data_IF_756708152007
#
_entry.id   IF_756708152007
#
_cell.length_a   1.000
_cell.length_b   1.000
_cell.length_c   1.000
_cell.angle_alpha   90.00
_cell.angle_beta   90.00
_cell.angle_gamma   90.00
#
_symmetry.space_group_name_H-M   'P 1'
#
loop_
_entity.id
_entity.type
_entity.pdbx_description
1 polymer ?
2 polymer ?
3 non-polymer ?
4 non-polymer ?
5 water ?
#
# COMPACT_ATOMS: atom_id res chain seq x y z
N UNK A 6 -4.56 -13.22 -18.91
CA UNK A 6 -3.48 -13.92 -19.59
C UNK A 6 -2.80 -15.06 -18.81
N UNK A 7 -3.13 -15.19 -17.52
CA UNK A 7 -2.59 -16.20 -16.61
C UNK A 7 -1.06 -16.14 -16.53
N UNK A 8 -0.46 -15.00 -16.20
CA UNK A 8 1.01 -14.93 -16.21
C UNK A 8 1.63 -15.72 -15.08
N UNK A 9 2.69 -16.47 -15.40
CA UNK A 9 3.48 -17.27 -14.47
C UNK A 9 4.82 -17.57 -15.12
N UNK A 10 5.79 -17.93 -14.29
CA UNK A 10 7.12 -18.31 -14.76
C UNK A 10 7.04 -19.61 -15.55
N UNK A 11 7.71 -19.63 -16.70
CA UNK A 11 7.74 -20.83 -17.53
C UNK A 11 9.00 -21.66 -17.26
N UNK A 12 9.40 -21.76 -15.99
CA UNK A 12 10.63 -22.44 -15.58
C UNK A 12 10.57 -22.73 -14.08
N UNK A 13 11.03 -23.91 -13.68
CA UNK A 13 10.97 -24.31 -12.28
C UNK A 13 12.07 -23.65 -11.46
N UNK A 14 13.27 -23.54 -12.03
CA UNK A 14 14.46 -23.04 -11.34
C UNK A 14 14.66 -21.56 -11.68
N UNK A 15 14.52 -20.70 -10.68
CA UNK A 15 14.63 -19.26 -10.84
C UNK A 15 15.84 -18.76 -10.08
N UNK A 16 16.33 -17.60 -10.49
CA UNK A 16 17.44 -16.91 -9.85
C UNK A 16 16.95 -15.60 -9.27
N UNK A 17 17.67 -15.12 -8.27
CA UNK A 17 17.35 -13.85 -7.62
C UNK A 17 18.62 -13.14 -7.20
N UNK A 18 18.57 -11.81 -7.24
CA UNK A 18 19.72 -11.03 -6.82
C UNK A 18 19.24 -9.87 -5.94
N UNK A 19 19.97 -9.59 -4.87
CA UNK A 19 19.70 -8.45 -4.01
C UNK A 19 20.65 -7.36 -4.46
N UNK A 20 20.13 -6.42 -5.25
CA UNK A 20 21.02 -5.47 -5.94
C UNK A 20 21.62 -4.47 -4.95
N UNK A 21 20.78 -3.89 -4.09
CA UNK A 21 21.26 -2.94 -3.08
C UNK A 21 20.71 -3.37 -1.72
N UNK A 22 21.05 -2.60 -0.71
CA UNK A 22 20.68 -2.90 0.65
C UNK A 22 20.13 -1.66 1.32
N UNK A 23 19.38 -1.87 2.40
CA UNK A 23 18.96 -0.68 3.11
C UNK A 23 19.92 -0.36 4.27
N UNK A 24 20.16 0.93 4.54
CA UNK A 24 20.93 1.29 5.74
C UNK A 24 20.16 1.07 7.02
N UNK A 25 18.87 0.73 6.94
CA UNK A 25 18.05 0.56 8.14
C UNK A 25 18.48 -0.65 8.96
N UNK A 26 19.01 -1.69 8.33
CA UNK A 26 19.32 -2.93 9.03
C UNK A 26 20.55 -3.54 8.39
N UNK A 27 21.22 -4.46 9.09
CA UNK A 27 22.43 -5.08 8.54
C UNK A 27 22.16 -5.87 7.27
N UNK A 28 23.23 -6.03 6.47
CA UNK A 28 23.11 -6.74 5.20
C UNK A 28 22.78 -8.20 5.42
N UNK A 29 23.39 -8.81 6.45
CA UNK A 29 23.02 -10.17 6.82
C UNK A 29 21.53 -10.31 7.06
N UNK A 30 20.93 -9.35 7.77
CA UNK A 30 19.50 -9.43 8.06
C UNK A 30 18.67 -9.37 6.79
N UNK A 31 19.01 -8.45 5.88
CA UNK A 31 18.30 -8.32 4.61
C UNK A 31 18.35 -9.64 3.85
N UNK A 32 19.54 -10.24 3.77
CA UNK A 32 19.68 -11.55 3.12
C UNK A 32 18.82 -12.62 3.80
N UNK A 33 18.85 -12.67 5.14
CA UNK A 33 18.10 -13.70 5.87
C UNK A 33 16.60 -13.60 5.60
N UNK A 34 16.07 -12.37 5.65
CA UNK A 34 14.64 -12.17 5.41
C UNK A 34 14.27 -12.50 3.98
N UNK A 35 15.18 -12.22 3.03
CA UNK A 35 14.86 -12.52 1.64
C UNK A 35 14.85 -14.02 1.39
N UNK A 36 15.86 -14.73 1.90
CA UNK A 36 15.91 -16.18 1.73
C UNK A 36 14.79 -16.89 2.51
N UNK A 37 14.36 -16.33 3.64
CA UNK A 37 13.20 -16.88 4.35
C UNK A 37 11.91 -16.61 3.57
N UNK A 38 11.77 -15.42 2.98
CA UNK A 38 10.62 -15.09 2.15
C UNK A 38 10.53 -16.01 0.93
N UNK A 39 11.67 -16.33 0.33
CA UNK A 39 11.66 -17.29 -0.79
C UNK A 39 11.37 -18.69 -0.30
N UNK A 40 11.88 -19.06 0.88
CA UNK A 40 11.60 -20.40 1.42
C UNK A 40 10.10 -20.62 1.61
N UNK A 41 9.41 -19.60 2.11
CA UNK A 41 7.96 -19.69 2.31
C UNK A 41 7.28 -20.26 1.07
N UNK A 42 7.71 -19.83 -0.10
CA UNK A 42 7.13 -20.32 -1.34
C UNK A 42 7.80 -21.59 -1.86
N UNK A 43 9.09 -21.80 -1.60
CA UNK A 43 9.77 -23.03 -2.01
C UNK A 43 9.13 -24.26 -1.40
N UNK A 44 8.72 -24.15 -0.13
CA UNK A 44 8.16 -25.28 0.61
C UNK A 44 6.77 -25.72 0.12
N UNK A 45 6.10 -24.91 -0.70
CA UNK A 45 4.76 -25.24 -1.17
C UNK A 45 4.74 -25.63 -2.64
N UNK A 46 5.75 -25.24 -3.41
CA UNK A 46 5.74 -25.38 -4.86
C UNK A 46 6.98 -26.13 -5.33
N UNK A 47 7.05 -26.52 -6.60
CA UNK A 47 8.29 -27.09 -7.13
C UNK A 47 9.36 -26.05 -7.40
N UNK A 48 9.12 -24.80 -7.02
CA UNK A 48 10.06 -23.74 -7.36
C UNK A 48 11.33 -23.87 -6.52
N UNK A 49 12.45 -23.48 -7.12
CA UNK A 49 13.75 -23.46 -6.47
C UNK A 49 14.44 -22.17 -6.87
N UNK A 50 15.26 -21.63 -5.96
CA UNK A 50 15.87 -20.32 -6.17
C UNK A 50 17.37 -20.39 -5.95
N UNK A 51 18.10 -19.72 -6.83
CA UNK A 51 19.56 -19.63 -6.79
C UNK A 51 19.96 -18.17 -6.74
N UNK A 52 20.93 -17.84 -5.90
CA UNK A 52 21.27 -16.45 -5.69
C UNK A 52 22.38 -16.04 -6.64
N UNK A 53 22.17 -14.96 -7.38
CA UNK A 53 23.25 -14.35 -8.14
C UNK A 53 23.83 -13.15 -7.40
N UNK A 54 25.10 -12.87 -7.69
CA UNK A 54 25.80 -11.73 -7.16
C UNK A 54 26.21 -10.74 -8.24
N UNK A 55 26.02 -11.08 -9.50
CA UNK A 55 26.33 -10.18 -10.60
C UNK A 55 25.36 -10.46 -11.73
N UNK A 56 25.45 -9.68 -12.78
CA UNK A 56 24.51 -9.89 -13.86
C UNK A 56 23.11 -9.50 -13.43
N UNK A 57 22.15 -9.92 -14.23
CA UNK A 57 20.74 -9.68 -13.97
C UNK A 57 20.05 -11.03 -13.78
N UNK A 58 19.47 -11.22 -12.61
CA UNK A 58 18.72 -12.41 -12.28
C UNK A 58 17.25 -12.23 -12.67
N UNK A 59 16.48 -13.30 -12.46
CA UNK A 59 15.04 -13.26 -12.73
C UNK A 59 14.33 -12.29 -11.81
N UNK A 60 14.64 -12.34 -10.51
CA UNK A 60 14.02 -11.49 -9.51
C UNK A 60 15.12 -10.61 -8.93
N UNK A 61 15.05 -9.31 -9.20
CA UNK A 61 16.04 -8.33 -8.77
C UNK A 61 15.45 -7.51 -7.61
N UNK A 62 16.01 -7.65 -6.43
CA UNK A 62 15.45 -7.03 -5.22
C UNK A 62 16.17 -5.73 -4.89
N UNK A 63 15.42 -4.65 -4.79
CA UNK A 63 16.02 -3.33 -4.62
C UNK A 63 15.29 -2.53 -3.55
N UNK A 64 16.04 -1.62 -2.93
CA UNK A 64 15.51 -0.60 -2.03
C UNK A 64 15.60 0.74 -2.75
N UNK A 65 14.56 1.55 -2.59
CA UNK A 65 14.55 2.80 -3.33
C UNK A 65 13.68 3.82 -2.60
N UNK A 66 13.90 5.09 -2.93
CA UNK A 66 13.11 6.19 -2.41
C UNK A 66 12.59 7.02 -3.56
N UNK A 67 11.34 7.43 -3.46
CA UNK A 67 10.69 8.35 -4.41
C UNK A 67 10.93 7.81 -5.82
N UNK A 68 11.25 8.66 -6.80
CA UNK A 68 11.53 8.20 -8.16
C UNK A 68 12.77 7.32 -8.19
N UNK A 69 12.65 6.16 -8.86
CA UNK A 69 13.71 5.15 -8.82
C UNK A 69 13.72 4.27 -10.08
N UNK A 70 13.45 4.86 -11.24
CA UNK A 70 13.68 4.18 -12.50
C UNK A 70 12.58 3.29 -13.03
N UNK A 71 11.36 3.41 -12.52
CA UNK A 71 10.22 2.76 -13.16
C UNK A 71 9.08 3.75 -13.16
N UNK A 72 7.93 3.32 -13.66
CA UNK A 72 6.79 4.22 -13.83
C UNK A 72 6.03 4.52 -12.53
N UNK A 73 6.43 3.96 -11.39
CA UNK A 73 5.65 4.08 -10.16
C UNK A 73 6.55 4.54 -9.03
N UNK A 74 6.69 5.85 -8.84
CA UNK A 74 7.58 6.35 -7.79
C UNK A 74 6.96 6.18 -6.41
N UNK A 75 7.81 5.87 -5.44
CA UNK A 75 7.33 5.70 -4.09
C UNK A 75 6.97 7.06 -3.50
N UNK A 76 6.31 7.00 -2.35
CA UNK A 76 5.54 8.11 -1.83
C UNK A 76 6.02 8.55 -0.46
N UNK A 77 7.34 8.44 -0.24
CA UNK A 77 7.91 8.80 1.03
C UNK A 77 7.55 7.82 2.12
N UNK A 78 7.76 8.22 3.38
CA UNK A 78 7.44 7.33 4.51
C UNK A 78 5.94 7.32 4.79
N UNK A 79 5.37 6.12 4.84
CA UNK A 79 3.94 5.96 4.98
C UNK A 79 3.30 5.62 3.65
N UNK A 80 2.02 5.22 3.72
CA UNK A 80 1.24 4.78 2.57
C UNK A 80 1.87 3.51 1.99
N UNK A 81 2.31 3.54 0.73
CA UNK A 81 2.87 2.34 0.12
C UNK A 81 4.22 1.99 0.74
N UNK A 82 4.48 0.68 0.88
CA UNK A 82 5.73 0.18 1.44
C UNK A 82 6.63 -0.48 0.40
N UNK A 83 6.07 -1.00 -0.70
CA UNK A 83 6.80 -1.80 -1.67
C UNK A 83 5.86 -2.20 -2.80
N UNK A 84 6.43 -2.47 -3.98
CA UNK A 84 5.67 -3.07 -5.08
C UNK A 84 6.54 -4.08 -5.81
N UNK A 85 5.90 -4.90 -6.64
CA UNK A 85 6.63 -5.87 -7.45
C UNK A 85 5.97 -6.00 -8.82
N UNK A 86 6.61 -6.74 -9.73
CA UNK A 86 6.03 -6.96 -11.04
C UNK A 86 5.73 -8.44 -11.29
N UNK A 87 4.74 -8.68 -12.16
CA UNK A 87 4.37 -10.04 -12.50
C UNK A 87 5.55 -10.73 -13.17
N UNK A 88 5.54 -12.06 -13.27
CA UNK A 88 6.65 -12.74 -13.93
C UNK A 88 6.81 -12.27 -15.37
N UNK A 89 8.00 -12.53 -15.92
CA UNK A 89 8.32 -12.05 -17.24
C UNK A 89 9.77 -11.62 -17.31
N UNK A 90 10.17 -11.06 -18.44
CA UNK A 90 11.57 -10.67 -18.61
C UNK A 90 11.79 -9.23 -18.17
N UNK A 91 13.03 -8.90 -17.88
CA UNK A 91 13.34 -7.53 -17.52
C UNK A 91 12.83 -7.16 -16.15
N UNK A 92 12.18 -5.99 -16.04
CA UNK A 92 11.66 -5.51 -14.76
C UNK A 92 10.59 -6.44 -14.19
N UNK A 93 10.00 -7.28 -15.01
CA UNK A 93 8.99 -8.22 -14.54
C UNK A 93 9.61 -9.23 -13.59
N UNK A 94 8.99 -9.41 -12.43
CA UNK A 94 9.53 -10.19 -11.35
C UNK A 94 10.37 -9.43 -10.33
N UNK A 95 10.59 -8.13 -10.53
CA UNK A 95 11.43 -7.40 -9.59
C UNK A 95 10.59 -6.91 -8.41
N UNK A 96 11.26 -6.63 -7.28
CA UNK A 96 10.60 -6.14 -6.07
C UNK A 96 11.32 -4.90 -5.56
N UNK A 97 10.56 -3.84 -5.35
CA UNK A 97 11.06 -2.54 -4.92
C UNK A 97 10.49 -2.30 -3.53
N UNK A 98 11.36 -1.94 -2.59
CA UNK A 98 10.98 -1.65 -1.22
C UNK A 98 11.24 -0.17 -0.95
N UNK A 99 10.20 0.54 -0.52
CA UNK A 99 10.34 1.95 -0.18
C UNK A 99 11.26 2.06 1.04
N UNK A 100 12.40 2.69 0.86
CA UNK A 100 13.37 2.83 1.95
C UNK A 100 13.12 4.08 2.77
N UNK A 101 12.14 4.92 2.39
CA UNK A 101 11.68 5.93 3.33
C UNK A 101 10.95 5.33 4.53
N UNK A 102 10.70 4.02 4.53
CA UNK A 102 10.27 3.30 5.72
C UNK A 102 11.48 2.89 6.57
N UNK A 103 11.21 2.45 7.81
CA UNK A 103 12.25 1.95 8.72
C UNK A 103 12.11 0.44 8.87
N UNK A 104 12.98 -0.31 8.19
CA UNK A 104 12.87 -1.76 8.08
C UNK A 104 13.55 -2.45 9.24
N UNK A 105 12.95 -3.55 9.70
CA UNK A 105 13.34 -4.18 10.96
C UNK A 105 13.57 -5.69 10.81
N UNK A 106 14.50 -6.20 11.64
CA UNK A 106 14.71 -7.65 11.77
C UNK A 106 13.53 -8.31 12.49
N UNK A 107 12.99 -7.63 13.49
CA UNK A 107 11.96 -8.14 14.37
C UNK A 107 10.60 -7.68 13.85
N UNK A 108 9.60 -7.67 14.73
CA UNK A 108 8.23 -7.35 14.37
C UNK A 108 7.84 -5.91 14.72
N UNK A 109 8.74 -5.09 15.25
CA UNK A 109 8.41 -3.69 15.38
C UNK A 109 8.43 -3.03 14.01
N UNK A 110 7.84 -1.83 13.95
CA UNK A 110 7.81 -1.11 12.69
C UNK A 110 7.27 -1.97 11.56
N UNK A 111 8.02 -2.03 10.47
CA UNK A 111 7.66 -2.82 9.30
C UNK A 111 8.64 -3.96 9.13
N UNK A 112 8.17 -5.19 9.34
CA UNK A 112 8.99 -6.37 9.16
C UNK A 112 9.31 -6.58 7.68
N UNK A 113 10.62 -6.62 7.37
CA UNK A 113 11.08 -6.82 6.01
C UNK A 113 10.67 -8.18 5.46
N UNK A 114 10.65 -9.21 6.31
CA UNK A 114 10.26 -10.54 5.87
C UNK A 114 8.79 -10.61 5.43
N UNK A 115 7.88 -10.02 6.20
CA UNK A 115 6.47 -10.03 5.80
C UNK A 115 6.29 -9.43 4.40
N UNK A 116 6.81 -8.21 4.22
CA UNK A 116 6.57 -7.49 2.97
C UNK A 116 7.28 -8.18 1.82
N UNK A 117 8.47 -8.76 2.10
CA UNK A 117 9.17 -9.52 1.06
C UNK A 117 8.39 -10.74 0.61
N UNK A 118 7.84 -11.51 1.55
CA UNK A 118 7.05 -12.67 1.17
C UNK A 118 5.84 -12.25 0.31
N UNK A 119 5.16 -11.16 0.69
CA UNK A 119 4.07 -10.65 -0.15
C UNK A 119 4.55 -10.34 -1.58
N UNK A 120 5.62 -9.55 -1.68
CA UNK A 120 6.05 -9.09 -2.99
C UNK A 120 6.57 -10.24 -3.84
N UNK A 121 7.39 -11.12 -3.26
CA UNK A 121 7.78 -12.35 -3.94
C UNK A 121 6.55 -13.09 -4.48
N UNK A 122 5.48 -13.14 -3.68
CA UNK A 122 4.23 -13.73 -4.15
C UNK A 122 3.75 -13.08 -5.43
N UNK A 123 3.89 -11.76 -5.54
CA UNK A 123 3.56 -11.09 -6.80
C UNK A 123 4.58 -11.46 -7.90
N UNK A 124 5.87 -11.48 -7.55
CA UNK A 124 6.92 -11.86 -8.48
C UNK A 124 6.69 -13.25 -9.04
N UNK A 125 5.92 -14.08 -8.35
CA UNK A 125 5.63 -15.43 -8.83
C UNK A 125 4.32 -15.53 -9.60
N UNK A 126 3.47 -14.51 -9.55
CA UNK A 126 2.33 -14.50 -10.44
C UNK A 126 1.00 -14.51 -9.73
N UNK A 127 1.03 -14.26 -8.42
CA UNK A 127 -0.15 -14.19 -7.59
C UNK A 127 -0.72 -12.79 -7.60
N UNK A 128 -2.04 -12.70 -7.42
CA UNK A 128 -2.74 -11.45 -7.22
C UNK A 128 -3.12 -11.33 -5.75
N UNK A 129 -3.77 -10.21 -5.43
CA UNK A 129 -4.18 -9.89 -4.07
C UNK A 129 -5.38 -10.73 -3.63
N UNK A 130 -5.46 -10.97 -2.33
CA UNK A 130 -6.50 -11.78 -1.77
C UNK A 130 -7.50 -10.89 -1.04
N UNK A 131 -8.76 -11.32 -1.04
CA UNK A 131 -9.74 -10.65 -0.22
C UNK A 131 -9.71 -11.12 1.23
N UNK A 132 -9.17 -12.32 1.50
CA UNK A 132 -9.06 -12.81 2.87
C UNK A 132 -8.02 -11.98 3.62
N UNK A 133 -8.47 -11.33 4.69
CA UNK A 133 -7.57 -10.51 5.49
C UNK A 133 -6.44 -11.32 6.11
N UNK A 134 -6.68 -12.59 6.42
CA UNK A 134 -5.61 -13.40 6.99
C UNK A 134 -4.58 -13.83 5.95
N UNK A 135 -4.94 -13.80 4.68
CA UNK A 135 -4.04 -14.28 3.62
C UNK A 135 -2.83 -13.36 3.48
N UNK A 136 -1.71 -13.95 3.05
CA UNK A 136 -0.47 -13.19 2.92
C UNK A 136 -0.53 -12.22 1.75
N UNK A 137 -1.35 -12.54 0.75
CA UNK A 137 -1.56 -11.69 -0.41
C UNK A 137 -2.57 -10.61 -0.14
N UNK A 138 -2.82 -10.31 1.09
CA UNK A 138 -3.72 -9.21 1.35
C UNK A 138 -2.96 -7.90 1.18
N UNK A 139 -3.58 -6.88 0.57
CA UNK A 139 -2.84 -5.66 0.22
C UNK A 139 -2.41 -4.83 1.41
N UNK A 140 -3.22 -4.79 2.45
CA UNK A 140 -2.89 -4.02 3.64
C UNK A 140 -1.85 -4.76 4.49
N UNK A 141 -0.88 -4.01 5.01
CA UNK A 141 0.17 -4.55 5.88
C UNK A 141 -0.40 -5.01 7.20
N UNK A 142 -0.22 -6.30 7.49
CA UNK A 142 -0.74 -6.95 8.69
C UNK A 142 0.45 -7.43 9.51
N UNK A 143 0.75 -6.74 10.61
CA UNK A 143 1.88 -7.10 11.45
C UNK A 143 1.44 -8.18 12.47
N UNK A 144 2.27 -9.20 12.64
CA UNK A 144 1.96 -10.33 13.52
C UNK A 144 2.65 -10.19 14.86
N UNK A 145 1.98 -10.67 15.92
CA UNK A 145 2.49 -10.52 17.27
C UNK A 145 3.78 -11.31 17.49
N UNK A 146 3.95 -12.41 16.78
CA UNK A 146 5.20 -13.16 16.78
C UNK A 146 5.31 -13.97 15.49
N UNK A 147 6.44 -13.82 14.81
CA UNK A 147 6.69 -14.49 13.54
C UNK A 147 6.86 -15.99 13.69
N UNK A 148 6.93 -16.49 14.93
CA UNK A 148 7.17 -17.90 15.18
C UNK A 148 6.07 -18.77 14.56
N UNK A 149 4.81 -18.39 14.77
CA UNK A 149 3.66 -19.14 14.27
C UNK A 149 3.11 -18.55 12.99
N UNK A 150 3.97 -17.98 12.14
CA UNK A 150 3.51 -17.49 10.85
C UNK A 150 3.20 -18.65 9.92
N UNK A 151 1.97 -18.67 9.40
CA UNK A 151 1.50 -19.74 8.53
C UNK A 151 1.04 -19.15 7.20
N UNK A 152 1.36 -19.85 6.13
CA UNK A 152 0.88 -19.47 4.80
C UNK A 152 -0.57 -19.91 4.69
N UNK A 153 -1.45 -18.98 4.30
CA UNK A 153 -2.88 -19.23 4.22
C UNK A 153 -3.20 -20.28 3.16
N UNK A 154 -4.40 -20.86 3.26
CA UNK A 154 -4.79 -21.88 2.29
C UNK A 154 -5.19 -21.24 0.96
N UNK A 155 -5.71 -20.01 1.00
CA UNK A 155 -5.96 -19.28 -0.24
C UNK A 155 -4.66 -19.07 -1.01
N UNK A 156 -3.58 -18.77 -0.28
CA UNK A 156 -2.29 -18.53 -0.90
C UNK A 156 -1.70 -19.81 -1.48
N UNK A 157 -1.85 -20.91 -0.75
CA UNK A 157 -1.36 -22.19 -1.26
C UNK A 157 -2.12 -22.59 -2.51
N UNK A 158 -3.44 -22.43 -2.49
CA UNK A 158 -4.24 -22.87 -3.64
C UNK A 158 -3.96 -22.01 -4.86
N UNK A 159 -3.78 -20.71 -4.66
CA UNK A 159 -3.36 -19.87 -5.79
C UNK A 159 -2.02 -20.27 -6.37
N UNK A 160 -1.00 -20.38 -5.51
CA UNK A 160 0.33 -20.63 -6.05
C UNK A 160 0.40 -22.03 -6.66
N UNK A 161 -0.40 -22.98 -6.14
CA UNK A 161 -0.41 -24.34 -6.69
C UNK A 161 -1.22 -24.43 -7.97
N UNK A 162 -2.26 -23.62 -8.12
CA UNK A 162 -2.95 -23.52 -9.41
C UNK A 162 -2.06 -22.89 -10.46
N UNK A 163 -1.11 -22.03 -10.07
CA UNK A 163 -0.14 -21.54 -11.04
C UNK A 163 0.93 -22.59 -11.36
N UNK A 164 1.55 -23.19 -10.34
CA UNK A 164 2.75 -23.99 -10.56
C UNK A 164 2.63 -25.47 -10.23
N UNK A 165 1.62 -25.89 -9.48
CA UNK A 165 1.40 -27.32 -9.21
C UNK A 165 1.69 -27.83 -7.80
N UNK B 1 2.31 -5.34 -3.86
CA UNK B 1 1.88 -4.06 -3.31
C UNK B 1 1.38 -4.21 -1.90
N UNK B 2 2.20 -3.77 -0.95
CA UNK B 2 1.82 -3.77 0.47
C UNK B 2 1.62 -2.34 0.93
N UNK B 3 0.55 -2.10 1.67
CA UNK B 3 0.05 -0.76 1.96
C UNK B 3 -0.22 -0.59 3.45
N UNK B 4 0.05 0.61 3.97
CA UNK B 4 -0.43 1.04 5.29
C UNK B 4 -1.40 2.20 5.07
N UNK B 5 -2.70 1.93 4.96
CA UNK B 5 -3.64 2.98 4.59
C UNK B 5 -3.64 4.11 5.60
N UNK B 6 -3.71 5.35 5.12
CA UNK B 6 -3.61 6.50 6.02
C UNK B 6 -4.92 6.72 6.76
N UNK B 7 -4.84 7.46 7.84
CA UNK B 7 -6.04 7.93 8.49
C UNK B 7 -6.77 8.88 7.54
N UNK B 8 -8.09 9.01 7.66
CA UNK B 8 -8.78 9.94 6.76
C UNK B 8 -8.29 11.38 6.87
N UNK B 9 -7.90 11.85 8.06
CA UNK B 9 -7.31 13.17 8.19
C UNK B 9 -5.95 13.25 7.49
N UNK B 10 -5.10 12.24 7.68
CA UNK B 10 -3.86 12.15 6.93
C UNK B 10 -4.11 12.15 5.43
N UNK B 11 -5.18 11.48 5.00
CA UNK B 11 -5.52 11.41 3.58
C UNK B 11 -6.04 12.75 3.07
N UNK B 12 -6.77 13.49 3.90
CA UNK B 12 -7.23 14.81 3.52
C UNK B 12 -6.05 15.77 3.39
N UNK B 13 -4.99 15.54 4.15
CA UNK B 13 -3.89 16.49 4.10
C UNK B 13 -2.89 16.18 3.00
N UNK B 14 -2.57 14.91 2.77
CA UNK B 14 -1.62 14.62 1.71
C UNK B 14 -2.25 14.75 0.33
N UNK B 15 -3.57 14.77 0.25
CA UNK B 15 -4.20 14.79 -1.06
C UNK B 15 -4.32 16.22 -1.57
N UNK B 16 -4.03 16.38 -2.87
CA UNK B 16 -4.20 17.66 -3.53
C UNK B 16 -5.67 17.90 -3.81
N UNK B 17 -6.39 16.83 -4.15
CA UNK B 17 -7.80 16.89 -4.49
C UNK B 17 -8.56 16.00 -3.53
N UNK B 18 -9.72 16.47 -3.07
CA UNK B 18 -10.71 15.67 -2.34
C UNK B 18 -12.07 16.00 -2.95
N UNK B 19 -12.73 15.00 -3.54
CA UNK B 19 -13.98 15.22 -4.28
C UNK B 19 -14.97 14.10 -4.04
N UNK B 20 -16.24 14.43 -4.27
CA UNK B 20 -17.27 13.43 -4.49
C UNK B 20 -17.47 13.25 -5.99
N UNK B 21 -17.46 12.00 -6.45
CA UNK B 21 -17.60 11.77 -7.87
C UNK B 21 -18.27 10.42 -8.06
N UNK B 22 -18.80 10.22 -9.26
CA UNK B 22 -19.43 8.97 -9.66
C UNK B 22 -18.55 8.34 -10.73
N UNK B 23 -18.24 7.04 -10.59
CA UNK B 23 -17.46 6.40 -11.64
C UNK B 23 -18.35 6.03 -12.80
N UNK B 24 -17.94 6.39 -14.01
CA UNK B 24 -18.79 6.24 -15.17
C UNK B 24 -17.95 5.55 -16.26
N UNK B 25 -18.38 4.37 -16.68
CA UNK B 25 -17.64 3.58 -17.64
C UNK B 25 -16.47 2.81 -17.03
N UNK B 26 -16.00 1.83 -17.80
CA UNK B 26 -14.84 1.01 -17.46
C UNK B 26 -13.55 1.81 -17.58
N UNK B 27 -12.42 1.28 -17.11
CA UNK B 27 -11.16 2.00 -17.28
C UNK B 27 -10.60 1.85 -18.68
N UNK B 28 -9.87 2.87 -19.11
CA UNK B 28 -9.14 2.85 -20.38
C UNK B 28 -7.64 2.86 -20.07
N UNK B 29 -6.91 2.00 -20.75
CA UNK B 29 -5.49 1.80 -20.49
C UNK B 29 -4.67 2.47 -21.59
N UNK B 30 -3.64 3.22 -21.17
CA UNK B 30 -2.63 3.76 -22.07
C UNK B 30 -1.31 3.06 -21.73
N UNK B 31 -0.83 2.24 -22.65
CA UNK B 31 0.36 1.42 -22.41
C UNK B 31 1.65 2.24 -22.42
N UNK B 32 1.60 3.49 -22.90
CA UNK B 32 2.79 4.34 -22.85
C UNK B 32 3.15 4.71 -21.41
N UNK B 33 2.15 5.11 -20.63
CA UNK B 33 2.37 5.50 -19.25
C UNK B 33 2.39 4.33 -18.26
N UNK B 34 1.75 3.20 -18.62
CA UNK B 34 1.56 2.16 -17.64
C UNK B 34 0.47 2.47 -16.65
N UNK B 35 -0.41 3.42 -16.96
CA UNK B 35 -1.53 3.81 -16.12
C UNK B 35 -2.84 3.60 -16.85
N UNK B 36 -3.89 3.36 -16.09
CA UNK B 36 -5.25 3.34 -16.60
C UNK B 36 -5.97 4.55 -16.05
N UNK B 37 -7.09 4.89 -16.68
CA UNK B 37 -7.87 6.03 -16.20
C UNK B 37 -9.37 5.72 -16.25
N UNK B 38 -10.09 6.15 -15.21
CA UNK B 38 -11.53 6.00 -15.15
C UNK B 38 -12.22 7.34 -15.39
N UNK B 39 -13.25 7.31 -16.22
CA UNK B 39 -14.06 8.50 -16.38
C UNK B 39 -14.90 8.71 -15.12
N UNK B 40 -14.89 9.92 -14.60
CA UNK B 40 -15.63 10.24 -13.39
C UNK B 40 -16.47 11.48 -13.67
N UNK B 41 -17.63 11.56 -13.04
CA UNK B 41 -18.46 12.75 -13.03
C UNK B 41 -18.40 13.33 -11.62
N UNK B 42 -17.64 14.41 -11.45
CA UNK B 42 -17.48 15.04 -10.15
C UNK B 42 -18.78 15.68 -9.68
N UNK B 43 -19.11 15.45 -8.42
CA UNK B 43 -20.31 16.00 -7.78
C UNK B 43 -20.03 17.18 -6.87
N UNK B 44 -18.99 17.09 -6.03
CA UNK B 44 -18.69 18.17 -5.10
C UNK B 44 -17.20 18.10 -4.86
N UNK B 45 -16.60 19.22 -4.47
CA UNK B 45 -15.16 19.28 -4.29
C UNK B 45 -14.85 19.93 -2.95
N UNK B 46 -14.43 19.11 -1.97
CA UNK B 46 -14.17 19.61 -0.62
C UNK B 46 -12.77 20.19 -0.46
N UNK B 47 -11.81 19.74 -1.27
CA UNK B 47 -10.44 20.24 -1.22
C UNK B 47 -9.86 20.29 -2.62
N UNK B 48 -9.42 21.48 -3.03
CA UNK B 48 -8.86 21.64 -4.35
C UNK B 48 -8.97 23.07 -4.87
N UNK B 49 -9.55 23.21 -6.06
CA UNK B 49 -9.90 24.47 -6.72
C UNK B 49 -8.68 25.14 -7.35
N UNK B 50 -7.47 24.72 -7.02
CA UNK B 50 -6.30 25.20 -7.76
C UNK B 50 -6.22 24.55 -9.13
N UNK B 51 -6.69 23.31 -9.26
CA UNK B 51 -6.85 22.66 -10.56
C UNK B 51 -8.29 22.81 -11.06
N UNK B 58 -13.45 18.18 -13.08
CA UNK B 58 -12.58 17.07 -13.48
C UNK B 58 -13.38 15.89 -14.02
N UNK B 59 -12.87 15.25 -15.10
CA UNK B 59 -13.58 14.15 -15.74
C UNK B 59 -12.84 12.83 -15.75
N UNK B 60 -11.54 12.80 -15.42
CA UNK B 60 -10.81 11.55 -15.39
C UNK B 60 -9.98 11.45 -14.12
N UNK B 61 -9.78 10.21 -13.67
CA UNK B 61 -8.85 9.91 -12.60
C UNK B 61 -7.89 8.85 -13.12
N UNK B 62 -6.61 8.95 -12.75
CA UNK B 62 -5.62 7.99 -13.25
C UNK B 62 -5.02 7.20 -12.08
N UNK B 63 -4.59 5.98 -12.38
CA UNK B 63 -4.11 5.04 -11.36
C UNK B 63 -3.27 3.98 -12.05
N UNK B 64 -2.31 3.35 -11.36
CA UNK B 64 -1.45 2.38 -12.03
C UNK B 64 -2.26 1.24 -12.63
N UNK B 65 -1.70 0.60 -13.65
CA UNK B 65 -2.46 -0.31 -14.49
C UNK B 65 -2.54 -1.72 -13.90
N UNK B 66 -1.54 -2.13 -13.12
CA UNK B 66 -1.51 -3.48 -12.55
C UNK B 66 -1.83 -3.43 -11.05
N UNK B 67 -2.34 -4.55 -10.54
CA UNK B 67 -2.67 -4.59 -9.11
C UNK B 67 -1.42 -4.60 -8.25
N UNK B 68 -0.33 -5.22 -8.73
CA UNK B 68 0.86 -5.41 -7.90
C UNK B 68 1.63 -4.12 -7.68
N UNK B 69 1.38 -3.09 -8.49
CA UNK B 69 2.06 -1.81 -8.32
C UNK B 69 1.07 -0.80 -7.79
N UNK B 70 0.09 -1.29 -7.04
CA UNK B 70 -0.82 -0.46 -6.27
C UNK B 70 -1.80 0.27 -7.17
N UNK B 71 -2.29 -0.45 -8.19
CA UNK B 71 -3.34 0.08 -9.04
C UNK B 71 -4.69 -0.04 -8.35
N UNK B 72 -5.45 1.06 -8.33
CA UNK B 72 -6.81 1.06 -7.83
C UNK B 72 -7.73 0.40 -8.83
N UNK B 73 -8.43 -0.65 -8.41
CA UNK B 73 -9.40 -1.35 -9.24
C UNK B 73 -10.78 -1.17 -8.61
N UNK B 74 -11.64 -0.45 -9.31
CA UNK B 74 -12.99 -0.17 -8.83
C UNK B 74 -13.79 -1.47 -8.75
N UNK B 75 -14.29 -1.80 -7.56
CA UNK B 75 -15.05 -3.03 -7.38
C UNK B 75 -16.56 -2.82 -7.31
N UNK B 76 -17.02 -1.57 -7.39
CA UNK B 76 -18.46 -1.30 -7.34
C UNK B 76 -19.15 -1.58 -8.66
N UNK B 77 -20.37 -2.12 -8.58
CA UNK B 77 -21.17 -2.31 -9.78
C UNK B 77 -22.30 -1.29 -9.91
N UNK B 78 -22.70 -0.63 -8.81
CA UNK B 78 -23.75 0.38 -8.86
C UNK B 78 -23.20 1.68 -9.45
N UNK B 79 -23.80 2.11 -10.56
CA UNK B 79 -23.28 3.23 -11.36
C UNK B 79 -23.65 4.58 -10.78
N UNK B 80 -24.73 4.66 -10.00
CA UNK B 80 -25.17 5.89 -9.37
C UNK B 80 -24.47 6.18 -8.04
N UNK B 81 -23.56 5.31 -7.59
CA UNK B 81 -22.97 5.43 -6.26
C UNK B 81 -21.89 6.51 -6.23
N UNK B 82 -22.00 7.44 -5.29
CA UNK B 82 -21.00 8.49 -5.13
C UNK B 82 -19.87 7.98 -4.25
N UNK B 83 -18.63 8.23 -4.70
CA UNK B 83 -17.45 7.89 -3.94
C UNK B 83 -16.71 9.15 -3.55
N UNK B 84 -16.05 9.10 -2.39
CA UNK B 84 -15.13 10.17 -2.02
C UNK B 84 -13.72 9.77 -2.40
N UNK B 85 -13.09 10.62 -3.21
CA UNK B 85 -11.78 10.36 -3.78
C UNK B 85 -10.85 11.42 -3.22
N UNK B 86 -9.72 10.99 -2.71
CA UNK B 86 -8.68 11.92 -2.27
C UNK B 86 -7.40 11.49 -2.98
N UNK B 87 -6.97 12.31 -3.93
CA UNK B 87 -5.86 11.96 -4.78
C UNK B 87 -4.87 13.10 -4.88
N UNK B 88 -3.75 12.81 -5.53
CA UNK B 88 -2.66 13.75 -5.69
C UNK B 88 -2.60 14.24 -7.13
N UNK B 89 -2.05 15.43 -7.34
CA UNK B 89 -1.99 16.03 -8.69
C UNK B 89 -0.59 15.96 -9.27
N UNK B 90 -0.40 15.04 -10.22
CA UNK B 90 0.85 14.90 -10.93
C UNK B 90 0.64 15.41 -12.35
N UNK B 91 1.33 16.50 -12.69
CA UNK B 91 1.24 17.10 -14.03
C UNK B 91 -0.19 17.53 -14.34
N UNK B 92 -0.87 18.11 -13.36
CA UNK B 92 -2.26 18.48 -13.55
C UNK B 92 -3.23 17.32 -13.69
N UNK B 93 -2.80 16.08 -13.42
CA UNK B 93 -3.64 14.91 -13.52
C UNK B 93 -3.90 14.29 -12.15
N UNK B 94 -5.12 13.81 -11.95
CA UNK B 94 -5.53 13.26 -10.66
C UNK B 94 -5.11 11.80 -10.57
N UNK B 95 -4.26 11.48 -9.59
CA UNK B 95 -3.70 10.14 -9.42
C UNK B 95 -4.13 9.60 -8.09
N UNK B 96 -4.49 8.32 -8.08
CA UNK B 96 -4.81 7.60 -6.84
C UNK B 96 -4.11 6.25 -6.91
N UNK B 97 -4.04 5.56 -5.77
CA UNK B 97 -3.51 4.20 -5.74
C UNK B 97 -4.46 3.30 -4.96
N UNK B 98 -4.10 2.02 -4.91
CA UNK B 98 -4.70 1.13 -3.92
C UNK B 98 -4.72 1.73 -2.52
N UNK B 99 -3.74 2.58 -2.21
CA UNK B 99 -3.62 3.20 -0.89
C UNK B 99 -4.39 4.50 -0.73
N UNK B 100 -4.76 5.18 -1.83
CA UNK B 100 -5.51 6.42 -1.69
C UNK B 100 -6.80 6.18 -0.93
N UNK B 101 -7.25 7.19 -0.19
CA UNK B 101 -8.49 7.04 0.54
C UNK B 101 -9.67 7.17 -0.41
N UNK B 102 -10.20 6.06 -0.92
CA UNK B 102 -11.35 6.11 -1.82
C UNK B 102 -12.39 5.17 -1.26
N UNK B 103 -13.51 5.72 -0.82
CA UNK B 103 -14.58 4.95 -0.19
C UNK B 103 -15.91 5.51 -0.65
N UNK B 104 -16.96 4.68 -0.69
CA UNK B 104 -18.30 5.20 -0.96
C UNK B 104 -18.68 6.27 0.06
N UNK B 105 -19.27 7.34 -0.44
CA UNK B 105 -19.61 8.45 0.43
C UNK B 105 -20.63 8.03 1.49
N UNK B 106 -21.59 7.20 1.11
CA UNK B 106 -22.59 6.78 2.10
C UNK B 106 -21.99 5.91 3.19
N UNK B 107 -20.90 5.17 2.90
CA UNK B 107 -20.36 4.27 3.92
C UNK B 107 -19.60 5.01 5.01
N UNK B 108 -19.22 6.27 4.78
CA UNK B 108 -18.48 7.03 5.77
C UNK B 108 -19.37 7.39 6.95
N UNK B 109 -18.79 7.40 8.15
CA UNK B 109 -19.57 7.81 9.30
C UNK B 109 -19.92 9.29 9.18
N UNK B 110 -20.95 9.71 9.91
CA UNK B 110 -21.28 11.13 9.92
C UNK B 110 -20.08 11.99 10.32
N UNK B 111 -19.28 11.50 11.25
CA UNK B 111 -18.13 12.28 11.68
C UNK B 111 -17.09 12.40 10.58
N UNK B 112 -16.87 11.32 9.81
CA UNK B 112 -15.93 11.41 8.68
C UNK B 112 -16.41 12.42 7.64
N UNK B 113 -17.72 12.46 7.38
CA UNK B 113 -18.27 13.46 6.49
C UNK B 113 -18.05 14.86 7.03
N UNK B 114 -18.24 15.05 8.34
CA UNK B 114 -17.92 16.36 8.92
C UNK B 114 -16.44 16.68 8.75
N UNK B 115 -15.59 15.66 8.83
CA UNK B 115 -14.15 15.91 8.76
C UNK B 115 -13.73 16.37 7.38
N UNK B 116 -14.19 15.67 6.35
CA UNK B 116 -13.91 16.11 4.99
C UNK B 116 -14.52 17.47 4.71
N UNK B 117 -15.70 17.74 5.26
CA UNK B 117 -16.40 18.97 4.91
C UNK B 117 -15.83 20.18 5.64
N UNK B 118 -15.41 20.02 6.90
CA UNK B 118 -15.12 21.19 7.72
C UNK B 118 -13.97 20.98 8.69
N UNK B 119 -13.98 19.85 9.40
CA UNK B 119 -13.14 19.73 10.59
C UNK B 119 -11.72 19.26 10.27
N UNK B 120 -11.57 18.28 9.37
CA UNK B 120 -10.24 17.72 9.11
C UNK B 120 -9.24 18.80 8.75
N UNK B 121 -9.69 19.90 8.15
CA UNK B 121 -8.74 20.89 7.73
C UNK B 121 -8.18 21.68 8.91
N UNK B 122 -8.87 21.65 10.07
CA UNK B 122 -8.42 22.40 11.24
C UNK B 122 -7.15 21.81 11.82
N UNK B 123 -7.00 20.50 11.75
CA UNK B 123 -5.79 19.85 12.22
C UNK B 123 -4.78 19.58 11.13
N UNK B 124 -4.89 20.25 9.99
CA UNK B 124 -4.05 19.89 8.87
C UNK B 124 -2.71 20.61 8.94
N UNK B 125 -2.71 21.87 9.37
CA UNK B 125 -1.48 22.67 9.33
C UNK B 125 -0.47 22.23 10.39
N UNK B 126 -0.93 21.75 11.55
CA UNK B 126 -0.03 21.53 12.67
C UNK B 126 -0.05 20.11 13.24
N UNK B 127 -1.17 19.41 13.18
CA UNK B 127 -1.29 18.09 13.78
C UNK B 127 -0.86 17.01 12.79
N UNK B 128 -0.71 15.79 13.28
CA UNK B 128 -0.21 14.67 12.48
C UNK B 128 -0.69 13.38 13.12
N UNK B 129 -1.36 12.55 12.33
CA UNK B 129 -1.75 11.23 12.80
C UNK B 129 -0.58 10.28 12.55
N UNK B 130 -0.08 9.67 13.61
CA UNK B 130 1.09 8.80 13.57
C UNK B 130 0.63 7.34 13.63
N UNK B 131 0.96 6.56 12.59
CA UNK B 131 0.50 5.17 12.52
C UNK B 131 1.30 4.29 13.47
N UNK B 132 0.59 3.53 14.33
CA UNK B 132 1.17 2.57 15.27
C UNK B 132 0.97 1.15 14.74
N UNK B 133 2.03 0.60 14.18
CA UNK B 133 2.00 -0.73 13.59
C UNK B 133 2.36 -1.83 14.60
N UNK B 134 2.79 -1.47 15.81
CA UNK B 134 3.22 -2.47 16.80
C UNK B 134 3.28 -1.83 18.18
N UNK B 135 3.25 -2.68 19.19
CA UNK B 135 3.32 -2.26 20.59
C UNK B 135 4.59 -2.87 21.21
N UNK B 136 5.51 -2.06 21.74
CA UNK B 136 5.47 -0.62 22.04
C UNK B 136 5.55 0.29 20.83
N UNK B 137 4.74 1.34 20.88
CA UNK B 137 4.73 2.35 19.84
C UNK B 137 5.40 3.61 20.38
N UNK B 138 6.26 4.23 19.57
CA UNK B 138 7.00 5.40 20.00
C UNK B 138 6.30 6.66 19.51
N UNK B 139 6.12 7.60 20.43
CA UNK B 139 5.57 8.92 20.11
C UNK B 139 6.73 9.88 19.88
N UNK B 140 6.63 10.71 18.83
CA UNK B 140 7.75 11.53 18.42
C UNK B 140 7.65 13.00 18.81
N UNK B 141 6.44 13.54 19.02
CA UNK B 141 6.28 14.93 19.42
C UNK B 141 4.84 15.13 19.90
N UNK B 142 4.63 16.21 20.65
CA UNK B 142 3.31 16.51 21.17
C UNK B 142 2.26 16.77 20.12
N UNK B 143 2.67 16.98 18.87
CA UNK B 143 1.75 17.23 17.76
C UNK B 143 1.35 15.95 17.04
N UNK B 144 1.85 14.79 17.46
CA UNK B 144 1.44 13.53 16.88
C UNK B 144 0.38 12.86 17.74
N UNK B 145 -0.65 12.33 17.09
CA UNK B 145 -1.69 11.51 17.70
C UNK B 145 -1.42 10.07 17.28
N UNK B 146 -1.21 9.18 18.24
CA UNK B 146 -0.91 7.78 17.91
C UNK B 146 -2.21 7.06 17.51
N UNK B 147 -2.21 6.46 16.34
CA UNK B 147 -3.41 5.85 15.77
C UNK B 147 -3.32 4.36 16.04
N UNK B 148 -4.03 3.93 17.07
CA UNK B 148 -3.83 2.61 17.66
C UNK B 148 -4.86 1.59 17.20
N UNK B 149 -5.80 1.99 16.33
CA UNK B 149 -6.78 1.06 15.76
C UNK B 149 -6.13 -0.10 15.02
N UNK B 150 -4.81 -0.05 14.78
CA UNK B 150 -4.09 -1.19 14.21
C UNK B 150 -4.09 -2.38 15.15
N UNK B 151 -4.16 -2.12 16.47
CA UNK B 151 -4.23 -3.17 17.47
C UNK B 151 -5.45 -4.07 17.30
N UNK B 152 -6.49 -3.61 16.59
CA UNK B 152 -7.64 -4.44 16.27
C UNK B 152 -7.46 -5.12 14.92
N UNK B 153 -8.55 -5.69 14.39
CA UNK B 153 -8.57 -6.26 13.05
C UNK B 153 -7.90 -5.33 12.05
N UNK B 154 -8.04 -4.01 12.24
CA UNK B 154 -7.25 -3.04 11.50
C UNK B 154 -8.08 -2.11 10.66
N UNK B 155 -7.42 -1.39 9.75
CA UNK B 155 -8.07 -0.71 8.62
C UNK B 155 -8.85 0.51 9.09
N UNK B 156 -9.62 1.10 8.17
CA UNK B 156 -10.35 2.34 8.42
C UNK B 156 -11.57 2.13 9.29
N UNK B 157 -11.97 0.88 9.48
CA UNK B 157 -13.01 0.54 10.43
C UNK B 157 -12.36 0.54 11.80
N UNK B 158 -12.51 1.65 12.52
CA UNK B 158 -11.89 1.83 13.82
C UNK B 158 -12.41 3.09 14.46
N UNK B 159 -12.43 3.11 15.80
CA UNK B 159 -13.07 4.24 16.48
C UNK B 159 -12.38 5.56 16.16
N UNK B 160 -11.04 5.53 16.13
CA UNK B 160 -10.28 6.74 15.83
C UNK B 160 -10.46 7.18 14.38
N UNK B 161 -10.71 6.26 13.46
CA UNK B 161 -10.94 6.68 12.09
C UNK B 161 -12.35 7.23 11.90
N UNK B 162 -13.34 6.60 12.52
CA UNK B 162 -14.72 6.93 12.20
C UNK B 162 -15.25 8.11 13.02
N UNK B 163 -14.71 8.37 14.22
CA UNK B 163 -15.24 9.47 15.02
C UNK B 163 -14.22 10.49 15.52
N UNK B 164 -12.91 10.22 15.48
CA UNK B 164 -11.95 11.13 16.07
C UNK B 164 -11.04 11.79 15.03
N UNK B 165 -10.62 13.01 15.33
CA UNK B 165 -9.65 13.75 14.53
C UNK B 165 -8.50 14.24 15.40
N UNK B 166 -7.32 14.32 14.79
CA UNK B 166 -6.15 14.83 15.48
C UNK B 166 -6.18 16.35 15.41
N UNK B 167 -6.63 16.98 16.48
CA UNK B 167 -6.80 18.44 16.49
C UNK B 167 -6.03 19.08 17.64
N UNK B 168 -5.74 20.38 17.55
CA UNK B 168 -4.97 21.02 18.64
C UNK B 168 -5.85 21.47 19.81
N UNK B 169 -5.38 21.12 21.02
CA UNK B 169 -5.93 21.64 22.27
C UNK B 169 -5.24 22.91 22.71
N UNK B 170 -3.92 22.96 22.56
CA UNK B 170 -3.04 24.08 22.87
C UNK B 170 -2.07 24.30 21.73
N UNK B 171 -1.45 25.48 21.66
CA UNK B 171 -0.32 25.67 20.75
C UNK B 171 0.83 24.73 21.12
N UNK B 172 1.14 23.81 20.20
CA UNK B 172 2.16 22.82 20.45
C UNK B 172 1.66 21.48 20.92
N UNK B 173 0.35 21.33 21.14
CA UNK B 173 -0.22 20.08 21.64
C UNK B 173 -1.48 19.74 20.85
N UNK B 174 -1.47 18.60 20.15
CA UNK B 174 -2.65 18.07 19.48
C UNK B 174 -3.05 16.76 20.15
N UNK B 175 -4.32 16.63 20.51
CA UNK B 175 -4.85 15.37 20.99
C UNK B 175 -6.03 14.95 20.10
N UNK B 176 -6.36 13.66 20.15
CA UNK B 176 -7.58 13.20 19.51
C UNK B 176 -8.78 13.93 20.11
N UNK B 177 -9.72 14.33 19.26
CA UNK B 177 -10.97 14.91 19.71
C UNK B 177 -12.10 14.32 18.88
N UNK B 178 -13.33 14.48 19.37
CA UNK B 178 -14.52 13.96 18.71
C UNK B 178 -15.07 14.95 17.68
N UNK B 179 -15.85 14.44 16.75
CA UNK B 179 -16.40 15.25 15.66
C UNK B 179 -17.93 15.38 15.75
X LIG C 1 12.94 -9.40 -13.58
X LIG D 1 14.68 3.72 5.77
X LIG E 1 5.92 4.86 1.45
X LIG F 1 0.57 -6.34 -3.32
X LIG G 1 9.46 0.56 -8.55
#
# INVERSE_FOLDING_TARGET
FRTFPGIPKWRKTHLTYRIVNYTPDLPKDAVDSAVEKALKVWEEVTPLTFSRLYEGEADIMISFAVREHGDFYPFDGPGNVLAHAYAPGPGINGDAHFDDDEQWTKDTTGTNLFLVAAHEIGHSLGLFHSANTEALMYPLYHSLTDLTRFRLSQDDINGIQSLYGPPPDSPET
CTCVPPHPQTAFCNSDLVIRAKFVGTPEVNQTTGYQRYEIKMTKMYKGFQALGDAADIRFVYTPADESVCGYFHRSHNRSEEFLIAGKLQDGLLHITGCSFVAPWNSLSLAQRRGFTKTYTVGCEECTVFSCLSIPCKLQSGTHCLWTDQLLNGSEKGFQSRHLACLPREPGLCTWQSLRSQIA
CA CA
CA CA
CA CA
ZN ZN
ZN ZN
#
